data_IF_233324430506
#
_entry.id   IF_233324430506
#
_cell.length_a   1.000
_cell.length_b   1.000
_cell.length_c   1.000
_cell.angle_alpha   90.00
_cell.angle_beta   90.00
_cell.angle_gamma   90.00
#
_symmetry.space_group_name_H-M   'P 1'
#
loop_
_entity.id
_entity.type
_entity.pdbx_description
1 polymer ?
#
# COMPACT_ATOMS: atom_id res chain seq x y z
N UNK A 1 25.21 25.20 -39.82
CA UNK A 1 24.14 25.27 -38.59
C UNK A 1 23.59 24.66 -37.69
N UNK A 2 23.61 23.39 -37.29
CA UNK A 2 22.39 22.85 -36.93
C UNK A 2 22.35 23.00 -35.72
N UNK A 3 20.98 23.69 -35.95
CA UNK A 3 19.99 24.36 -34.42
C UNK A 3 20.14 22.73 -33.50
N UNK A 4 20.89 22.60 -32.57
CA UNK A 4 20.83 21.80 -31.59
C UNK A 4 19.61 22.23 -30.50
N UNK A 5 18.09 21.45 -30.71
CA UNK A 5 17.19 21.40 -29.78
C UNK A 5 16.93 21.22 -28.79
N UNK A 6 17.73 22.47 -27.68
CA UNK A 6 17.71 22.27 -26.04
C UNK A 6 16.47 21.61 -25.72
N UNK A 7 15.99 20.19 -26.22
CA UNK A 7 14.99 19.26 -25.58
C UNK A 7 15.23 18.95 -24.25
N UNK A 8 15.21 19.23 -23.13
CA UNK A 8 15.72 19.16 -21.81
C UNK A 8 14.87 17.93 -21.44
N UNK A 9 16.23 17.11 -21.32
CA UNK A 9 15.50 15.67 -21.69
C UNK A 9 14.40 15.38 -19.83
N UNK A 10 14.97 16.25 -18.97
CA UNK A 10 13.84 16.05 -17.41
C UNK A 10 12.93 16.29 -17.91
N UNK A 11 12.25 17.27 -19.25
CA UNK A 11 10.82 17.66 -19.11
C UNK A 11 9.83 17.04 -19.78
N UNK A 12 10.37 16.05 -20.01
CA UNK A 12 9.44 14.88 -20.27
C UNK A 12 8.21 14.74 -19.81
N UNK A 13 7.09 13.96 -19.56
CA UNK A 13 6.11 14.00 -18.51
C UNK A 13 6.21 12.66 -17.61
N UNK A 14 7.05 11.22 -18.36
CA UNK A 14 7.31 10.71 -17.89
C UNK A 14 8.50 10.91 -17.02
N UNK A 15 9.39 11.79 -16.97
CA UNK A 15 10.48 11.82 -15.99
C UNK A 15 9.92 12.84 -14.37
N UNK A 16 9.05 13.60 -14.89
CA UNK A 16 8.43 14.08 -13.84
C UNK A 16 6.90 13.85 -12.86
N UNK A 17 7.39 11.98 -13.15
CA UNK A 17 6.36 11.08 -12.20
C UNK A 17 6.64 11.42 -10.64
N UNK A 18 8.14 11.56 -10.65
CA UNK A 18 8.68 11.60 -9.21
C UNK A 18 8.19 13.13 -8.88
N UNK A 19 7.07 13.53 -8.21
CA UNK A 19 6.88 14.55 -7.21
C UNK A 19 7.86 14.52 -5.98
N UNK A 20 9.02 15.19 -5.32
CA UNK A 20 9.74 14.91 -4.24
C UNK A 20 8.47 15.36 -2.93
N UNK A 21 7.25 16.29 -3.13
CA UNK A 21 6.67 16.65 -2.26
C UNK A 21 5.49 15.66 -1.76
N UNK A 22 5.23 14.55 -2.84
CA UNK A 22 4.15 13.49 -3.01
C UNK A 22 4.89 12.23 -1.94
N UNK A 23 6.70 12.19 -2.25
CA UNK A 23 7.24 11.37 -1.61
C UNK A 23 7.17 12.13 0.12
N UNK A 24 7.35 13.34 -0.13
CA UNK A 24 7.71 13.67 1.82
C UNK A 24 6.32 13.68 2.01
N UNK A 25 5.06 13.77 1.72
CA UNK A 25 3.88 13.56 2.00
C UNK A 25 3.56 11.94 2.63
N UNK A 26 3.86 10.88 2.10
CA UNK A 26 3.74 9.56 2.12
C UNK A 26 4.16 9.20 3.13
N UNK A 27 5.54 9.53 3.28
CA UNK A 27 7.08 9.54 4.31
C UNK A 27 6.50 9.93 5.72
N UNK A 28 5.58 11.21 5.74
CA UNK A 28 5.20 11.89 7.21
C UNK A 28 3.83 11.07 7.51
N UNK A 29 3.03 10.65 6.78
CA UNK A 29 2.27 9.63 6.80
C UNK A 29 2.42 8.10 7.38
N UNK A 30 3.41 7.91 6.76
CA UNK A 30 3.79 6.14 7.32
C UNK A 30 4.55 6.86 8.51
N UNK A 31 5.09 7.69 8.73
CA UNK A 31 5.94 7.77 10.46
C UNK A 31 4.96 8.08 11.35
N UNK A 32 3.64 8.82 10.94
CA UNK A 32 2.70 9.24 12.15
C UNK A 32 2.08 7.47 12.56
N UNK A 33 1.49 7.10 11.29
CA UNK A 33 0.48 6.04 11.26
C UNK A 33 1.77 4.93 12.27
N UNK A 34 3.03 4.80 12.04
CA UNK A 34 4.03 3.66 12.74
C UNK A 34 4.39 4.07 14.06
N UNK A 35 4.26 5.67 14.65
CA UNK A 35 4.29 5.99 15.59
C UNK A 35 2.82 5.81 16.60
N UNK A 36 1.71 5.99 15.71
CA UNK A 36 0.34 5.88 16.36
C UNK A 36 0.61 4.29 16.79
N UNK A 37 0.84 3.33 16.15
CA UNK A 37 0.48 1.95 16.53
C UNK A 37 1.41 1.32 17.48
N UNK A 38 2.94 2.04 17.72
CA UNK A 38 3.65 1.89 18.53
C UNK A 38 2.97 2.36 19.83
N UNK A 39 2.33 3.69 19.45
CA UNK A 39 1.43 4.09 21.24
C UNK A 39 0.89 3.01 21.65
N UNK A 40 -0.51 2.82 20.32
CA UNK A 40 -1.20 1.51 20.99
C UNK A 40 -0.99 0.41 21.38
N UNK A 41 0.50 -0.10 21.02
CA UNK A 41 0.66 -0.98 21.11
C UNK A 41 1.26 -0.89 22.70
N UNK A 42 2.35 -0.11 22.39
CA UNK A 42 3.21 -0.07 23.96
C UNK A 42 2.79 0.80 25.33
N UNK A 43 1.41 1.72 25.07
CA UNK A 43 1.04 2.86 25.91
C UNK A 43 -0.37 2.64 26.46
N UNK A 44 -0.92 1.97 26.11
CA UNK A 44 -2.68 1.26 26.01
C UNK A 44 -2.27 -0.31 26.61
N UNK A 45 -3.23 -0.60 27.60
CA UNK A 45 -3.65 -1.41 28.35
C UNK A 45 -4.27 -2.14 27.53
N UNK A 46 -4.75 -2.49 26.39
CA UNK A 46 -5.94 -2.45 25.63
C UNK A 46 -5.87 -4.00 25.70
N UNK A 47 -7.21 -4.77 25.18
CA UNK A 47 -6.98 -6.41 25.59
C UNK A 47 -6.54 -6.41 23.61
N UNK A 48 -6.26 -7.72 24.01
CA UNK A 48 -5.38 -8.55 23.02
C UNK A 48 -6.09 -8.11 21.62
N UNK A 49 -7.28 -8.51 21.34
CA UNK A 49 -8.22 -8.29 20.22
C UNK A 49 -8.53 -6.80 19.71
N UNK A 50 -8.24 -5.81 20.54
CA UNK A 50 -8.50 -4.25 20.30
C UNK A 50 -7.43 -4.08 19.56
N UNK A 51 -6.21 -4.21 20.55
CA UNK A 51 -5.01 -4.04 19.84
C UNK A 51 -4.68 -4.46 18.54
N UNK A 52 -5.08 -5.50 17.92
CA UNK A 52 -4.97 -6.19 16.68
C UNK A 52 -5.92 -5.47 16.06
N UNK A 53 -7.27 -5.12 16.42
CA UNK A 53 -7.79 -4.17 15.13
C UNK A 53 -7.50 -3.28 15.01
N UNK A 54 -7.07 -2.40 15.78
CA UNK A 54 -6.44 -0.58 15.54
C UNK A 54 -5.02 -1.26 14.83
N UNK A 55 -4.42 -1.80 15.21
CA UNK A 55 -3.12 -2.06 14.19
C UNK A 55 -3.95 -2.32 12.68
N UNK A 56 -4.03 -2.99 12.73
CA UNK A 56 -5.01 -3.92 11.59
C UNK A 56 -5.39 -2.01 10.64
N UNK A 57 -6.13 -1.45 11.21
CA UNK A 57 -6.68 -0.39 10.69
C UNK A 57 -5.55 0.69 10.05
N UNK A 58 -5.08 0.92 10.87
CA UNK A 58 -4.05 1.74 11.08
C UNK A 58 -2.77 1.79 9.68
N UNK A 59 -2.32 -0.05 9.75
CA UNK A 59 -1.82 -0.08 8.40
C UNK A 59 -2.78 -0.79 7.53
N UNK A 60 -3.26 -0.76 7.18
CA UNK A 60 -5.05 -0.53 5.97
C UNK A 60 -4.50 0.75 5.62
N UNK A 61 -4.57 2.00 6.58
CA UNK A 61 -4.86 2.98 6.22
C UNK A 61 -3.34 3.76 5.77
N UNK A 62 -2.15 3.36 6.15
CA UNK A 62 -0.79 3.60 5.45
C UNK A 62 -0.92 3.01 4.34
N UNK A 63 -0.91 1.59 4.09
CA UNK A 63 -0.66 1.10 3.12
C UNK A 63 -1.72 1.47 1.59
N UNK A 64 -3.13 2.50 1.96
CA UNK A 64 -3.63 2.92 0.89
C UNK A 64 -3.00 4.38 0.61
N UNK A 65 -2.63 5.07 2.13
CA UNK A 65 -2.42 6.00 1.48
C UNK A 65 -0.91 5.83 0.89
N UNK A 66 -0.06 4.74 1.14
CA UNK A 66 1.06 4.53 -0.07
C UNK A 66 0.91 4.38 -1.34
N UNK A 67 0.21 3.26 -1.64
CA UNK A 67 -0.52 3.25 -3.08
C UNK A 67 -0.94 4.76 -3.24
N UNK A 68 -2.08 4.97 -3.02
CA UNK A 68 -2.07 6.58 -3.69
C UNK A 68 -1.49 7.74 -4.09
N UNK A 69 -0.43 7.95 -3.02
CA UNK A 69 0.59 9.04 -3.04
C UNK A 69 1.32 8.80 -3.92
N UNK A 70 2.45 7.71 -3.55
CA UNK A 70 3.26 6.95 -4.08
C UNK A 70 3.63 5.86 -5.62
N UNK A 71 2.39 5.87 -5.49
CA UNK A 71 1.83 4.92 -7.16
C UNK A 71 1.50 5.69 -8.33
N UNK A 72 1.12 7.08 -7.27
CA UNK A 72 0.35 8.18 -8.48
C UNK A 72 -0.62 7.62 -9.42
N UNK A 73 -1.80 7.20 -8.60
CA UNK A 73 -2.54 6.41 -9.50
C UNK A 73 -3.51 7.91 -10.09
N UNK A 74 -2.94 7.81 -11.27
CA UNK A 74 -3.88 9.30 -11.78
C UNK A 74 -4.09 8.81 -13.12
N UNK A 75 -5.40 9.43 -13.11
CA UNK A 75 -6.63 9.45 -14.21
C UNK A 75 -5.84 9.96 -15.33
N UNK A 76 -4.47 10.36 -15.78
CA UNK A 76 -3.86 11.17 -16.65
C UNK A 76 -3.64 10.15 -17.53
N UNK A 77 -3.64 10.88 -19.02
CA UNK A 77 -3.62 9.67 -20.15
C UNK A 77 -2.67 8.22 -19.89
N UNK A 78 -1.53 9.03 -19.70
CA UNK A 78 -0.21 8.34 -19.34
C UNK A 78 -0.38 7.37 -18.41
N UNK A 79 -1.21 7.56 -17.21
CA UNK A 79 -0.79 6.36 -16.31
C UNK A 79 -1.92 5.42 -15.92
N UNK A 80 -3.22 5.65 -16.74
CA UNK A 80 -4.10 5.04 -16.69
C UNK A 80 -3.94 3.35 -16.36
N UNK A 81 -2.45 2.60 -17.37
CA UNK A 81 -2.55 1.40 -17.26
C UNK A 81 -1.73 1.04 -15.93
N UNK A 82 -0.92 2.14 -15.24
CA UNK A 82 -0.87 1.44 -13.85
C UNK A 82 -1.56 1.11 -12.82
N UNK A 83 -2.60 2.22 -12.93
CA UNK A 83 -4.11 1.70 -12.00
C UNK A 83 -5.26 0.90 -12.62
N UNK A 84 -4.81 0.65 -14.03
CA UNK A 84 -5.94 -0.54 -14.46
C UNK A 84 -4.89 -2.04 -13.45
N UNK A 85 -3.86 -2.01 -13.65
CA UNK A 85 -3.28 -3.32 -13.26
C UNK A 85 -3.30 -3.29 -11.67
N UNK A 86 -2.73 -2.51 -11.23
CA UNK A 86 -3.24 -2.22 -9.82
C UNK A 86 -4.72 -2.63 -9.18
N UNK A 87 -5.96 -2.33 -9.90
CA UNK A 87 -6.67 -2.72 -9.28
C UNK A 87 -7.72 -3.90 -10.00
N UNK A 88 -6.43 -4.30 -10.79
CA UNK A 88 -6.40 -5.84 -11.47
C UNK A 88 -5.52 -7.04 -10.32
N UNK A 89 -4.50 -6.54 -9.96
CA UNK A 89 -3.70 -7.04 -9.22
C UNK A 89 -3.99 -7.40 -7.42
N UNK A 90 -4.70 -6.32 -7.02
CA UNK A 90 -4.68 -5.88 -5.92
C UNK A 90 -5.38 -7.39 -5.02
N UNK A 91 -7.26 -7.18 -6.08
CA UNK A 91 -8.15 -8.41 -5.29
C UNK A 91 -7.53 -9.28 -5.57
N UNK A 92 -6.83 -9.48 -6.64
CA UNK A 92 -6.32 -11.30 -6.51
C UNK A 92 -5.26 -11.57 -5.83
N UNK A 93 -4.44 -10.46 -5.28
CA UNK A 93 -3.16 -10.85 -4.06
C UNK A 93 -4.27 -11.09 -2.63
N UNK A 94 -5.47 -10.45 -2.85
CA UNK A 94 -6.11 -10.44 -1.14
C UNK A 94 -6.81 -11.47 -1.34
N UNK A 95 -7.23 -12.17 -2.54
CA UNK A 95 -8.07 -13.09 -2.56
C UNK A 95 -6.84 -14.94 -2.07
N UNK A 96 -5.88 -14.67 -2.77
CA UNK A 96 -5.18 -15.36 -2.66
C UNK A 96 -4.81 -16.21 -0.94
N UNK A 97 -4.17 -14.57 -0.38
CA UNK A 97 -3.47 -14.37 0.66
C UNK A 97 -4.92 -15.40 1.48
N UNK A 98 -6.00 -14.28 1.32
CA UNK A 98 -7.32 -14.85 2.30
C UNK A 98 -7.95 -16.62 2.47
N UNK A 99 -7.67 -16.82 0.42
CA UNK A 99 -8.20 -18.75 0.49
C UNK A 99 -7.24 -19.09 0.87
N UNK A 100 -6.13 -18.54 0.89
CA UNK A 100 -4.60 -20.00 1.58
C UNK A 100 -5.13 -20.19 3.32
N UNK A 101 -5.02 -18.30 3.78
CA UNK A 101 -5.60 -19.15 5.46
C UNK A 101 -6.90 -19.88 5.56
N UNK A 102 -7.60 -19.61 4.78
CA UNK A 102 -8.97 -20.29 5.07
C UNK A 102 -8.95 -21.85 4.62
N UNK A 103 -8.16 -22.38 3.73
CA UNK A 103 -7.87 -23.40 3.47
C UNK A 103 -7.09 -23.85 4.31
N UNK A 104 -5.73 -23.19 4.78
CA UNK A 104 -5.30 -23.94 5.87
C UNK A 104 -5.88 -23.94 7.34
N UNK A 105 -6.94 -22.89 7.62
CA UNK A 105 -7.67 -23.12 9.07
C UNK A 105 -8.77 -24.37 8.73
N UNK A 106 -9.23 -24.69 7.54
CA UNK A 106 -10.37 -25.98 7.36
C UNK A 106 -9.34 -27.15 7.54
N UNK A 107 -8.13 -26.75 7.27
CA UNK A 107 -7.60 -28.30 6.84
C UNK A 107 -6.98 -28.42 8.31
N UNK A 108 -6.63 -27.55 8.87
CA UNK A 108 -5.52 -27.88 11.01
C UNK A 108 -7.23 -28.40 11.85
N UNK A 109 -8.64 -28.04 11.45
CA UNK A 109 -9.51 -28.25 12.18
C UNK A 109 -10.07 -29.65 11.86
N UNK A 110 -9.30 -30.47 10.20
CA UNK A 110 -9.98 -31.78 10.10
C UNK A 110 -8.94 -32.64 10.35
N UNK A 111 -7.60 -32.31 10.32
CA UNK A 111 -6.46 -33.21 11.04
C UNK A 111 -6.06 -32.87 12.57
N UNK A 112 -7.14 -31.89 13.45
CA UNK A 112 -6.88 -31.87 14.64
C UNK A 112 -7.96 -32.92 15.08
N UNK A 113 -9.20 -32.77 14.62
CA UNK A 113 -10.90 -33.19 15.19
C UNK A 113 -10.94 -34.66 14.96
N UNK A 114 -10.09 -34.82 13.25
CA UNK A 114 -10.17 -36.52 12.77
C UNK A 114 -9.22 -37.15 13.13
N UNK A 115 -8.31 -36.98 14.32
CA UNK A 115 -7.38 -37.88 15.14
C UNK A 115 -7.85 -38.82 16.34
#
# INVERSE_FOLDING_TARGET
MAEHDHHDPLAHPEVQQASTGRYVAAFVLALVALLISCIVTAGFDLSRDMTIAWISILAAIAATGQVYLLFNLNLSKAMRWHTAAFVLTAPLVLMAIGLTLFMFHYLMIRTTAGG
#
